data_IF_273743143459
#
_entry.id   IF_273743143459
#
_cell.length_a   1.000
_cell.length_b   1.000
_cell.length_c   1.000
_cell.angle_alpha   90.00
_cell.angle_beta   90.00
_cell.angle_gamma   90.00
#
_symmetry.space_group_name_H-M   'P 1'
#
loop_
_entity.id
_entity.type
_entity.pdbx_description
1 polymer ?
#
# COMPACT_ATOMS: atom_id res chain seq x y z
N UNK A 1 -38.79 45.60 40.51
CA UNK A 1 -37.09 45.50 39.69
C UNK A 1 -36.98 43.79 39.95
N UNK A 2 -36.50 43.63 38.73
CA UNK A 2 -36.48 42.04 38.24
C UNK A 2 -34.92 42.12 37.91
N UNK A 3 -34.52 41.06 38.79
CA UNK A 3 -32.90 40.78 38.73
C UNK A 3 -32.54 40.12 37.12
N UNK A 4 -31.82 40.56 36.52
CA UNK A 4 -31.28 39.80 35.57
C UNK A 4 -29.80 38.94 36.08
N UNK A 5 -30.32 37.60 35.47
CA UNK A 5 -29.66 36.87 36.23
C UNK A 5 -28.89 36.42 34.55
N UNK A 6 -27.48 36.63 34.82
CA UNK A 6 -26.75 36.55 33.27
C UNK A 6 -26.52 35.23 33.63
N UNK A 7 -26.62 34.46 32.18
CA UNK A 7 -26.48 33.04 32.06
C UNK A 7 -24.75 33.25 31.58
N UNK A 8 -23.43 32.36 32.38
CA UNK A 8 -22.34 32.23 31.89
C UNK A 8 -22.45 31.18 30.84
N UNK A 9 -21.91 32.27 29.87
CA UNK A 9 -21.60 31.71 28.28
C UNK A 9 -21.35 30.08 28.16
N UNK A 10 -22.05 29.32 27.63
CA UNK A 10 -21.17 28.20 26.93
C UNK A 10 -20.17 28.31 26.32
N UNK A 11 -18.95 28.21 26.49
CA UNK A 11 -18.01 27.89 25.50
C UNK A 11 -18.23 26.57 24.53
N UNK A 12 -18.44 26.82 23.85
CA UNK A 12 -18.56 25.75 22.30
C UNK A 12 -16.76 25.22 22.44
N UNK A 13 -16.61 24.57 22.94
CA UNK A 13 -15.03 23.66 22.81
C UNK A 13 -15.40 23.23 21.50
N UNK A 14 -15.28 24.06 20.64
CA UNK A 14 -14.39 23.51 18.95
C UNK A 14 -13.94 22.41 18.99
N UNK A 15 -14.52 21.31 18.89
CA UNK A 15 -13.82 19.89 18.68
C UNK A 15 -12.62 20.17 18.00
N UNK A 16 -11.43 19.75 18.55
CA UNK A 16 -10.39 19.90 17.74
C UNK A 16 -10.35 19.17 16.57
N UNK A 17 -10.29 19.87 15.37
CA UNK A 17 -9.75 18.91 14.31
C UNK A 17 -9.20 17.40 14.71
N UNK A 18 -9.65 16.61 14.02
CA UNK A 18 -8.83 15.68 14.35
C UNK A 18 -7.68 15.55 13.63
N UNK A 19 -6.73 15.09 14.35
CA UNK A 19 -5.48 15.21 13.39
C UNK A 19 -5.90 14.14 13.11
N UNK A 20 -5.54 14.09 11.03
CA UNK A 20 -5.82 13.21 9.99
C UNK A 20 -4.54 12.31 10.35
N UNK A 21 -4.58 11.05 11.39
CA UNK A 21 -3.52 10.34 10.91
C UNK A 21 -2.75 10.78 9.74
N UNK A 22 -1.61 10.78 9.41
CA UNK A 22 -1.25 10.61 7.83
C UNK A 22 -1.66 9.01 7.29
N UNK A 23 -1.79 9.22 6.00
CA UNK A 23 -2.21 7.89 5.05
C UNK A 23 -1.09 7.27 5.06
N UNK A 24 -0.55 5.84 5.66
CA UNK A 24 0.37 5.00 5.21
C UNK A 24 0.43 4.14 4.25
N UNK A 25 1.60 4.33 3.72
CA UNK A 25 1.55 3.41 2.48
C UNK A 25 1.84 2.46 2.46
N UNK A 26 2.26 1.47 1.88
CA UNK A 26 3.22 0.42 1.65
C UNK A 26 3.57 0.00 0.29
N UNK A 27 4.95 -0.11 0.25
CA UNK A 27 5.13 -0.20 -1.22
C UNK A 27 6.10 -1.15 -1.29
N UNK A 28 5.93 -1.96 -2.17
CA UNK A 28 6.28 -3.20 -2.74
C UNK A 28 6.97 -3.40 -3.95
N UNK A 29 8.22 -3.97 -4.27
CA UNK A 29 8.91 -3.96 -5.57
C UNK A 29 10.09 -4.96 -5.25
N UNK A 30 10.87 -5.12 -6.29
CA UNK A 30 11.82 -6.49 -6.11
C UNK A 30 12.81 -5.90 -5.59
N UNK A 31 13.27 -6.68 -4.83
CA UNK A 31 14.71 -6.59 -4.29
C UNK A 31 15.62 -6.12 -4.96
N UNK A 32 15.82 -6.29 -6.25
CA UNK A 32 16.97 -5.91 -7.22
C UNK A 32 16.81 -4.72 -7.99
N UNK A 33 15.54 -4.24 -7.87
CA UNK A 33 15.12 -2.59 -7.90
C UNK A 33 15.10 -1.45 -6.91
N UNK A 34 15.42 -2.01 -5.50
CA UNK A 34 16.15 -1.04 -4.53
C UNK A 34 16.46 0.20 -5.01
N UNK A 35 17.24 0.47 -5.73
CA UNK A 35 17.96 2.03 -6.14
C UNK A 35 16.92 2.37 -7.11
N UNK A 36 16.26 1.67 -7.58
CA UNK A 36 14.98 2.79 -8.71
C UNK A 36 14.18 2.96 -7.99
N UNK A 37 13.50 2.26 -6.78
CA UNK A 37 12.36 2.35 -5.58
C UNK A 37 12.60 3.97 -4.95
N UNK A 38 14.11 4.01 -4.49
CA UNK A 38 14.63 5.33 -3.09
C UNK A 38 14.14 6.43 -3.99
N UNK A 39 14.25 6.69 -5.27
CA UNK A 39 14.42 8.21 -5.40
C UNK A 39 12.67 8.25 -5.59
N UNK A 40 11.71 7.24 -6.11
CA UNK A 40 10.29 7.33 -5.73
C UNK A 40 9.75 7.62 -4.81
N UNK A 41 10.30 6.79 -3.72
CA UNK A 41 9.31 6.71 -2.23
C UNK A 41 10.55 8.26 -2.01
N UNK A 42 11.10 9.05 -2.11
CA UNK A 42 11.68 10.39 -1.38
C UNK A 42 10.76 11.17 -2.63
N UNK A 43 10.46 11.40 -3.67
CA UNK A 43 9.20 11.87 -4.39
C UNK A 43 7.87 11.66 -3.35
N UNK A 44 7.50 10.61 -3.30
CA UNK A 44 6.10 10.38 -2.87
C UNK A 44 6.31 11.26 -1.63
N UNK A 45 7.08 10.89 -0.55
CA UNK A 45 6.85 12.07 1.01
C UNK A 45 6.86 13.19 0.44
N UNK A 46 7.77 13.75 -0.63
CA UNK A 46 7.65 15.22 -0.71
C UNK A 46 6.32 15.83 -1.50
N UNK A 47 5.64 14.77 -2.73
CA UNK A 47 4.66 15.40 -2.96
C UNK A 47 3.32 15.19 -2.39
N UNK A 48 3.15 14.47 -1.14
CA UNK A 48 1.69 14.16 -1.06
C UNK A 48 1.69 14.94 0.40
N UNK A 49 1.81 15.26 1.25
CA UNK A 49 1.14 16.41 1.67
C UNK A 49 0.72 15.47 2.92
N UNK A 50 1.95 14.88 3.17
CA UNK A 50 2.55 14.30 4.64
C UNK A 50 1.74 12.49 4.65
N UNK A 51 2.33 11.96 3.56
CA UNK A 51 2.51 9.92 3.27
C UNK A 51 3.45 9.93 4.57
N UNK A 52 3.11 8.96 4.83
CA UNK A 52 3.82 7.93 5.61
C UNK A 52 4.38 6.64 4.26
N UNK A 53 5.71 6.72 4.28
CA UNK A 53 5.62 5.22 3.87
C UNK A 53 6.54 4.07 4.58
N UNK A 54 5.71 3.22 4.15
CA UNK A 54 6.62 1.99 4.88
C UNK A 54 7.19 1.09 3.59
N UNK A 55 8.12 0.18 3.69
CA UNK A 55 8.82 -0.77 3.01
C UNK A 55 9.98 -1.63 3.31
N UNK A 56 9.85 -2.81 2.99
CA UNK A 56 10.97 -3.84 3.17
C UNK A 56 11.27 -4.42 2.35
N UNK A 57 12.51 -4.47 1.83
CA UNK A 57 13.53 -5.80 1.12
C UNK A 57 13.95 -6.79 2.16
N UNK A 58 12.71 -8.10 2.05
CA UNK A 58 13.61 -9.35 2.48
C UNK A 58 14.76 -9.47 2.77
N UNK A 59 15.95 -9.88 3.44
CA UNK A 59 17.47 -10.14 2.75
C UNK A 59 16.72 -11.38 2.77
N UNK A 60 16.07 -12.02 3.29
CA UNK A 60 16.31 -13.88 3.11
C UNK A 60 15.37 -14.87 2.26
N UNK A 61 15.82 -15.55 1.76
CA UNK A 61 14.93 -16.18 0.29
C UNK A 61 14.15 -16.31 0.80
N UNK A 62 13.05 -16.20 0.11
CA UNK A 62 11.25 -16.96 0.66
C UNK A 62 10.82 -18.30 0.90
N UNK A 63 11.84 -19.21 0.30
CA UNK A 63 11.77 -20.63 0.72
C UNK A 63 12.48 -20.60 2.61
N UNK A 64 13.48 -19.62 2.75
CA UNK A 64 14.34 -19.76 3.99
C UNK A 64 13.03 -20.28 5.12
N UNK A 65 14.07 -20.97 6.15
CA UNK A 65 13.00 -21.61 7.41
C UNK A 65 12.95 -20.32 7.70
N UNK A 66 13.67 -19.18 8.17
CA UNK A 66 12.63 -18.06 8.91
C UNK A 66 12.04 -17.27 8.31
N UNK A 67 11.26 -17.70 7.00
CA UNK A 67 10.40 -16.95 6.15
C UNK A 67 9.11 -16.97 6.61
N UNK A 68 8.55 -17.66 7.59
CA UNK A 68 7.40 -17.01 8.47
C UNK A 68 7.46 -16.14 9.55
N UNK A 69 8.36 -15.81 9.85
CA UNK A 69 8.65 -14.54 11.05
C UNK A 69 8.30 -13.29 9.86
N UNK A 70 9.30 -13.32 8.47
CA UNK A 70 9.23 -12.03 7.93
C UNK A 70 7.90 -11.90 7.53
N UNK A 71 7.28 -12.85 6.87
CA UNK A 71 5.95 -12.63 6.67
C UNK A 71 5.25 -12.19 7.75
N UNK A 72 4.86 -12.53 9.03
CA UNK A 72 4.07 -12.18 9.63
C UNK A 72 4.38 -10.69 10.08
N UNK A 73 5.53 -10.55 9.85
CA UNK A 73 5.77 -8.93 9.80
C UNK A 73 5.63 -7.85 9.38
N UNK A 74 5.64 -8.73 8.09
CA UNK A 74 5.03 -7.90 6.59
C UNK A 74 3.35 -7.51 6.84
N UNK A 75 2.54 -9.07 7.30
CA UNK A 75 1.49 -8.55 7.56
C UNK A 75 1.16 -7.96 8.27
N UNK A 76 1.77 -7.33 9.52
CA UNK A 76 1.55 -6.84 10.22
C UNK A 76 1.64 -5.24 9.78
N UNK A 77 2.65 -4.86 9.62
CA UNK A 77 3.30 -3.73 8.33
C UNK A 77 1.93 -3.66 7.63
N UNK A 78 1.53 -4.20 6.65
CA UNK A 78 0.44 -3.75 5.66
C UNK A 78 -1.09 -3.86 6.12
N UNK A 79 -0.66 -4.14 7.25
CA UNK A 79 -2.30 -4.27 7.89
C UNK A 79 -2.35 -2.83 8.91
N UNK A 80 -1.31 -1.66 9.01
CA UNK A 80 -1.20 -0.43 9.56
C UNK A 80 -1.20 0.40 7.86
N UNK A 81 -1.44 0.01 6.73
CA UNK A 81 -0.87 0.95 5.83
C UNK A 81 -2.72 0.62 5.36
N UNK A 82 -2.64 2.16 4.77
CA UNK A 82 -3.99 2.39 4.14
C UNK A 82 -4.09 1.81 2.43
N UNK A 83 -3.24 1.51 2.09
CA UNK A 83 -2.90 1.41 0.14
C UNK A 83 -1.58 0.40 0.22
N UNK A 84 -1.61 -0.28 -0.86
CA UNK A 84 -0.21 -0.78 -1.57
C UNK A 84 0.14 -0.59 -2.77
N UNK A 85 1.07 0.25 -3.41
CA UNK A 85 1.78 0.72 -4.31
C UNK A 85 2.75 -0.39 -4.85
N UNK A 86 2.79 -0.92 -5.79
CA UNK A 86 3.31 -2.04 -6.52
C UNK A 86 4.82 -1.29 -7.82
N UNK A 87 5.77 -0.58 -7.23
CA UNK A 87 6.62 -0.46 -8.76
C UNK A 87 7.08 -1.47 -9.20
N UNK A 88 6.63 -1.38 -10.53
CA UNK A 88 7.43 -2.66 -11.29
C UNK A 88 8.18 -2.41 -12.42
N UNK A 89 8.88 -3.53 -12.77
CA UNK A 89 9.69 -4.01 -14.18
C UNK A 89 8.93 -5.19 -14.85
N UNK A 90 9.71 -5.53 -15.48
CA UNK A 90 9.59 -7.28 -16.16
C UNK A 90 9.76 -8.22 -15.31
N UNK A 91 10.47 -8.03 -14.21
CA UNK A 91 11.38 -9.28 -13.44
C UNK A 91 10.16 -9.47 -12.18
N UNK A 92 9.47 -8.25 -11.61
CA UNK A 92 8.87 -7.61 -10.79
C UNK A 92 7.60 -9.12 -10.06
N UNK A 93 7.46 -9.64 -10.54
CA UNK A 93 6.08 -10.74 -10.69
C UNK A 93 7.07 -11.97 -10.35
N UNK A 94 8.42 -12.38 -11.08
CA UNK A 94 9.02 -13.60 -10.53
C UNK A 94 9.92 -13.40 -8.67
N UNK A 95 9.66 -12.09 -8.26
CA UNK A 95 10.43 -11.87 -6.92
C UNK A 95 8.61 -12.52 -5.96
N UNK A 96 9.47 -13.76 -5.55
CA UNK A 96 7.99 -14.30 -4.46
C UNK A 96 7.70 -13.79 -3.14
N UNK A 97 8.32 -12.40 -2.57
CA UNK A 97 7.80 -11.63 -1.33
C UNK A 97 7.49 -10.88 -2.13
N UNK A 98 7.27 -9.96 -3.62
CA UNK A 98 6.20 -9.23 -3.77
C UNK A 98 5.10 -9.91 -4.20
N UNK A 99 5.03 -11.38 -4.82
CA UNK A 99 3.91 -12.14 -5.25
C UNK A 99 3.24 -12.38 -3.81
N UNK A 100 3.92 -12.25 -2.83
CA UNK A 100 3.30 -12.73 -1.39
C UNK A 100 2.66 -11.52 -0.81
N UNK A 101 3.03 -10.46 -1.04
CA UNK A 101 2.68 -8.91 -0.17
C UNK A 101 1.88 -8.62 -1.27
N UNK A 102 1.16 -8.66 -2.77
CA UNK A 102 -0.16 -8.31 -3.29
C UNK A 102 -0.73 -9.36 -2.94
N UNK A 103 -0.98 -10.51 -3.03
CA UNK A 103 -1.24 -11.33 -2.30
C UNK A 103 -1.75 -10.87 -1.00
N UNK A 104 -1.48 -10.53 0.17
CA UNK A 104 -1.78 -10.29 1.51
C UNK A 104 -2.78 -8.88 1.72
N UNK A 105 -2.07 -8.01 0.71
CA UNK A 105 -2.53 -6.63 0.25
C UNK A 105 -4.09 -7.14 -0.23
N UNK A 106 -4.32 -8.07 -1.20
CA UNK A 106 -5.70 -8.09 -1.97
C UNK A 106 -6.25 -8.71 -1.14
N UNK A 107 -5.92 -9.46 0.10
CA UNK A 107 -7.02 -10.19 1.11
C UNK A 107 -7.31 -9.28 2.03
N UNK A 108 -6.61 -8.33 2.67
CA UNK A 108 -6.42 -6.87 3.35
C UNK A 108 -7.61 -6.00 2.34
N UNK A 109 -7.88 -5.67 1.07
CA UNK A 109 -8.58 -5.41 0.49
C UNK A 109 -7.96 -3.75 0.46
N UNK A 110 -6.88 -3.35 0.45
CA UNK A 110 -6.29 -2.35 0.14
C UNK A 110 -6.43 -2.23 -1.29
N UNK A 111 -6.68 -1.04 -1.70
CA UNK A 111 -6.35 -0.06 -2.54
C UNK A 111 -4.84 -0.43 -3.29
N UNK A 112 -4.78 -1.62 -4.52
CA UNK A 112 -3.82 -1.46 -5.58
C UNK A 112 -3.39 -0.63 -6.03
N UNK A 113 -2.27 0.00 -6.48
CA UNK A 113 -1.67 0.64 -7.70
C UNK A 113 -0.53 0.00 -7.74
N UNK A 114 -0.31 0.08 -9.26
CA UNK A 114 1.11 -0.59 -10.12
C UNK A 114 1.56 0.41 -10.54
N UNK A 115 2.65 0.93 -10.62
CA UNK A 115 3.51 1.84 -11.31
C UNK A 115 5.05 1.39 -12.02
N UNK A 116 5.39 1.34 -13.09
CA UNK A 116 5.83 0.83 -13.63
C UNK A 116 6.96 1.63 -13.69
N UNK A 117 8.52 1.13 -13.66
CA UNK A 117 9.97 1.70 -13.69
C UNK A 117 9.70 2.38 -15.54
N UNK A 118 10.25 3.05 -15.00
CA UNK A 118 10.69 3.57 -17.02
C UNK A 118 11.52 2.68 -17.63
N UNK A 119 11.04 2.70 -18.77
CA UNK A 119 11.37 1.81 -19.36
C UNK A 119 10.98 -0.01 -19.39
N UNK A 120 10.27 -0.11 -18.63
CA UNK A 120 9.51 -1.24 -18.14
C UNK A 120 8.35 -1.16 -19.12
N UNK A 121 8.80 -1.52 -20.61
CA UNK A 121 7.61 -1.95 -21.06
C UNK A 121 6.69 -3.02 -21.35
N UNK A 122 6.36 -3.62 -20.10
CA UNK A 122 5.71 -4.92 -19.83
C UNK A 122 3.83 -4.39 -19.65
N UNK A 123 3.55 -4.94 -21.02
CA UNK A 123 1.81 -5.28 -21.10
C UNK A 123 1.23 -6.21 -19.88
N UNK A 124 2.63 -6.99 -20.30
CA UNK A 124 1.98 -8.28 -19.20
C UNK A 124 1.94 -8.19 -17.96
N UNK A 125 3.05 -7.87 -17.22
CA UNK A 125 3.11 -7.54 -15.83
C UNK A 125 2.18 -6.45 -15.17
N UNK A 126 1.69 -5.63 -16.41
CA UNK A 126 0.68 -4.27 -16.29
C UNK A 126 -0.63 -5.11 -16.13
N UNK A 127 -1.50 -6.45 -16.92
CA UNK A 127 -1.95 -7.13 -17.56
C UNK A 127 -2.48 -8.34 -15.99
N UNK A 128 -0.97 -8.54 -15.50
CA UNK A 128 -1.14 -9.25 -14.06
C UNK A 128 -1.81 -8.85 -13.25
N UNK A 129 -1.21 -7.20 -13.14
CA UNK A 129 -1.34 -6.63 -11.75
C UNK A 129 -2.78 -5.86 -11.76
N UNK A 130 -3.36 -5.93 -13.06
CA UNK A 130 -5.08 -4.99 -13.43
C UNK A 130 -5.43 -6.38 -13.38
N UNK A 131 -5.60 -7.75 -13.16
CA UNK A 131 -6.07 -8.99 -13.05
C UNK A 131 -6.64 -9.17 -11.61
N UNK A 132 -5.78 -8.84 -10.92
CA UNK A 132 -5.95 -9.00 -9.21
C UNK A 132 -6.45 -7.70 -8.83
N UNK A 133 -6.58 -6.59 -9.36
CA UNK A 133 -7.35 -5.37 -9.38
C UNK A 133 -6.65 -4.07 -8.91
N UNK A 134 -4.98 -4.09 -9.24
CA UNK A 134 -4.51 -3.24 -9.06
C UNK A 134 -4.58 -1.88 -10.45
N UNK A 135 -4.93 -0.40 -10.05
CA UNK A 135 -4.70 0.09 -11.06
C UNK A 135 -3.42 0.89 -11.41
N UNK A 136 -3.34 0.56 -12.64
CA UNK A 136 -1.86 1.29 -13.03
C UNK A 136 -1.84 2.58 -13.39
N UNK A 137 -1.00 3.26 -12.78
CA UNK A 137 -0.71 4.76 -12.97
C UNK A 137 0.75 4.71 -13.00
N UNK A 138 0.94 6.06 -13.47
CA UNK A 138 2.24 6.89 -14.08
C UNK A 138 3.49 6.67 -12.73
N UNK A 139 4.16 6.44 -12.90
CA UNK A 139 5.18 6.58 -11.83
C UNK A 139 5.88 8.43 -11.32
N UNK A 140 4.80 8.62 -10.86
CA UNK A 140 4.94 9.97 -10.53
C UNK A 140 4.16 9.79 -9.16
N UNK A 141 5.32 10.98 -8.33
CA UNK A 141 4.72 10.66 -6.50
C UNK A 141 3.24 11.76 -6.87
N UNK A 142 3.38 12.80 -7.54
CA UNK A 142 2.02 13.68 -7.29
C UNK A 142 0.80 12.65 -8.28
N UNK A 143 1.01 11.86 -8.68
CA UNK A 143 -0.15 11.05 -9.65
C UNK A 143 -0.74 9.81 -8.57
N UNK A 144 0.74 9.39 -8.00
CA UNK A 144 -0.08 8.12 -7.09
C UNK A 144 -0.70 8.82 -5.56
N UNK A 145 -0.01 10.37 -5.22
CA UNK A 145 -0.56 10.60 -3.92
C UNK A 145 -2.31 11.05 -4.48
N UNK A 146 -2.75 11.70 -5.47
CA UNK A 146 -4.23 11.85 -5.82
C UNK A 146 -4.43 11.28 -6.16
N UNK A 147 -4.45 9.75 -6.61
CA UNK A 147 -5.32 8.79 -6.51
C UNK A 147 -5.41 8.28 -5.44
N UNK A 148 -4.95 8.23 -4.48
CA UNK A 148 -4.80 7.69 -3.20
C UNK A 148 -5.79 8.83 -2.03
N UNK A 149 -5.65 9.83 -2.63
CA UNK A 149 -6.52 10.88 -1.86
C UNK A 149 -7.93 10.80 -2.66
N UNK A 150 -8.20 10.13 -3.42
CA UNK A 150 -9.75 9.77 -3.61
C UNK A 150 -10.48 9.15 -3.39
N UNK A 151 -9.52 7.88 -2.68
CA UNK A 151 -10.07 6.71 -2.53
C UNK A 151 -10.71 6.64 -0.70
N UNK A 152 -11.75 6.41 -0.07
CA UNK A 152 -11.93 6.42 1.27
C UNK A 152 -11.25 5.32 1.88
N UNK A 153 -10.27 5.84 2.85
CA UNK A 153 -9.42 5.03 3.55
C UNK A 153 -10.62 3.89 4.22
N UNK A 154 -11.25 2.80 4.49
CA UNK A 154 -11.74 1.67 5.12
C UNK A 154 -10.54 0.83 5.99
N UNK A 155 -10.86 1.29 7.31
CA UNK A 155 -9.82 0.40 8.34
C UNK A 155 -10.24 -0.88 8.08
N UNK A 156 -9.56 -1.99 8.25
CA UNK A 156 -9.93 -3.63 8.03
C UNK A 156 -9.03 -3.99 8.83
N UNK A 157 -9.67 -5.35 9.40
CA UNK A 157 -9.13 -5.84 10.88
C UNK A 157 -9.45 -7.44 10.47
N UNK A 158 -9.59 -7.88 8.86
CA UNK A 158 -10.12 -9.39 8.57
C UNK A 158 -8.57 -10.07 8.61
N UNK A 159 -8.82 -11.21 9.23
CA UNK A 159 -7.16 -12.12 9.19
C UNK A 159 -7.10 -12.24 8.14
N UNK A 160 -5.44 -13.04 7.67
CA UNK A 160 -4.81 -13.47 6.44
C UNK A 160 -4.81 -14.72 7.03
N UNK A 161 -5.96 -15.51 5.27
CA UNK A 161 -5.91 -16.75 5.50
C UNK A 161 -5.02 -17.28 4.44
N UNK A 162 -3.97 -18.32 4.79
CA UNK A 162 -3.42 -19.15 3.81
C UNK A 162 -4.36 -19.56 2.35
N UNK A 163 -5.33 -19.82 2.42
CA UNK A 163 -6.34 -20.19 1.40
C UNK A 163 -6.51 -19.23 0.26
N UNK A 164 -6.67 -18.15 0.87
CA UNK A 164 -7.36 -16.96 0.11
C UNK A 164 -5.86 -16.45 -0.56
N UNK A 165 -4.73 -16.41 0.33
CA UNK A 165 -3.34 -16.12 -0.38
C UNK A 165 -2.81 -17.31 -1.39
N UNK A 166 -3.16 -18.49 -1.01
CA UNK A 166 -2.82 -19.42 -2.30
C UNK A 166 -3.09 -19.13 -3.45
N UNK A 167 -5.06 -18.83 -3.24
CA UNK A 167 -5.31 -18.71 -4.43
C UNK A 167 -4.77 -17.42 -5.54
N UNK A 168 -4.54 -16.37 -4.98
CA UNK A 168 -3.85 -15.15 -5.52
C UNK A 168 -2.70 -15.55 -6.18
N UNK A 169 -1.59 -16.16 -5.43
CA UNK A 169 -0.40 -16.53 -5.78
C UNK A 169 -0.66 -17.50 -6.87
N UNK A 170 -1.46 -18.16 -7.04
CA UNK A 170 -1.64 -19.05 -8.22
C UNK A 170 -1.89 -18.53 -9.73
N UNK A 171 -2.66 -17.41 -9.45
CA UNK A 171 -2.92 -16.51 -10.19
C UNK A 171 -1.91 -15.50 -10.94
N UNK A 172 -0.91 -15.49 -10.21
CA UNK A 172 0.23 -14.48 -10.26
C UNK A 172 1.02 -15.44 -11.45
N UNK A 173 1.14 -16.80 -10.69
CA UNK A 173 2.28 -17.69 -11.42
C UNK A 173 1.78 -18.50 -12.65
N UNK A 174 0.54 -18.43 -13.00
CA UNK A 174 -0.07 -18.90 -14.15
C UNK A 174 -0.96 -17.63 -15.13
N UNK A 175 -0.32 -17.40 -15.82
CA UNK A 175 -1.40 -16.08 -16.84
C UNK A 175 -2.25 -17.08 -17.17
N UNK A 176 -3.27 -16.18 -17.34
CA UNK A 176 -4.31 -17.24 -17.91
C UNK A 176 -3.71 -17.05 -19.28
N UNK A 177 -3.79 -18.50 -20.58
CA UNK A 177 -3.44 -18.67 -21.56
C UNK A 177 -4.88 -18.15 -22.61
#
# INVERSE_FOLDING_TARGET
MPMHLSQPGVREFRVRESIQARPRLFLTFAGDDLALARPVAAQLRSAGGGLTLDYTVPSEPFAAQRSDLIRASLALRLKRCAATVCLFGAETLEDDWVRWTLAAARQLRHPLLGAPFAGAASGEVADLLASIGAEIVPLRGEAIAQRLARRPVLPRTEPLTADALAGTLRLMKHPLR
#
